data_IF_302240437590
#
_entry.id   IF_302240437590
#
_cell.length_a   1.000
_cell.length_b   1.000
_cell.length_c   1.000
_cell.angle_alpha   90.00
_cell.angle_beta   90.00
_cell.angle_gamma   90.00
#
_symmetry.space_group_name_H-M   'P 1'
#
loop_
_entity.id
_entity.type
_entity.pdbx_description
1 polymer ?
#
# COMPACT_ATOMS: atom_id res chain seq x y z
N UNK A 1 -11.44 16.28 -17.71
CA UNK A 1 -10.90 17.31 -17.11
C UNK A 1 -10.30 18.43 -18.23
N UNK A 2 -11.04 19.90 -18.40
CA UNK A 2 -9.97 20.75 -19.19
C UNK A 2 -9.10 21.15 -18.60
N UNK A 3 -7.26 20.63 -19.14
CA UNK A 3 -6.30 21.41 -18.43
C UNK A 3 -6.58 22.94 -19.11
N UNK A 4 -6.71 23.69 -17.82
CA UNK A 4 -6.60 25.15 -17.93
C UNK A 4 -5.35 25.57 -18.18
N UNK A 5 -4.67 26.11 -19.05
CA UNK A 5 -3.12 26.07 -18.83
C UNK A 5 -3.79 28.20 -19.05
N UNK A 6 -4.11 28.74 -17.89
CA UNK A 6 -3.86 30.04 -17.76
C UNK A 6 -2.03 30.49 -17.64
N UNK A 7 -2.31 31.24 -18.75
CA UNK A 7 -0.96 32.30 -19.03
C UNK A 7 -1.21 32.97 -18.16
N UNK A 8 -0.08 33.37 -16.81
CA UNK A 8 0.17 34.15 -16.08
C UNK A 8 0.88 35.51 -16.49
N UNK A 9 -0.06 37.04 -16.22
CA UNK A 9 0.26 37.83 -16.46
C UNK A 9 1.98 38.43 -16.36
N UNK A 10 2.75 37.97 -15.80
CA UNK A 10 4.17 37.87 -15.88
C UNK A 10 4.93 36.73 -16.51
N UNK A 11 5.47 37.23 -17.47
CA UNK A 11 6.51 36.66 -18.58
C UNK A 11 7.52 35.22 -18.47
N UNK A 12 8.22 36.49 -16.73
CA UNK A 12 9.27 35.65 -16.27
C UNK A 12 9.94 34.88 -15.14
N UNK A 13 8.29 34.31 -14.67
CA UNK A 13 8.61 33.63 -13.78
C UNK A 13 8.26 32.13 -14.35
N UNK A 14 9.00 31.31 -13.93
CA UNK A 14 8.66 29.80 -14.11
C UNK A 14 7.31 29.18 -13.68
N UNK A 15 6.91 28.62 -14.28
CA UNK A 15 5.75 27.98 -14.14
C UNK A 15 5.74 26.42 -13.54
N UNK A 16 5.22 26.15 -12.54
CA UNK A 16 5.55 24.58 -12.27
C UNK A 16 3.65 24.20 -12.29
N UNK A 17 3.92 22.43 -12.94
CA UNK A 17 2.97 21.74 -12.98
C UNK A 17 3.00 20.87 -12.74
N UNK A 18 2.31 20.26 -11.23
CA UNK A 18 2.25 19.36 -10.59
C UNK A 18 0.70 18.19 -11.22
N UNK A 19 1.04 16.55 -11.58
CA UNK A 19 -0.06 16.06 -11.85
C UNK A 19 0.01 14.78 -10.82
N UNK A 20 -0.64 14.72 -10.32
CA UNK A 20 -0.43 13.63 -9.04
C UNK A 20 -1.99 12.90 -9.08
N UNK A 21 -2.42 11.57 -9.05
CA UNK A 21 -1.40 10.63 -9.98
C UNK A 21 -1.25 10.71 -11.61
N UNK A 22 -0.31 10.41 -12.23
CA UNK A 22 -0.18 10.49 -13.50
C UNK A 22 -0.67 8.85 -13.78
N UNK A 23 -0.46 7.93 -13.42
CA UNK A 23 -1.29 6.74 -13.62
C UNK A 23 -2.62 6.73 -13.41
N UNK A 24 -4.03 7.99 -13.10
CA UNK A 24 -5.33 8.05 -13.55
C UNK A 24 -5.93 8.51 -14.54
N UNK A 25 -4.56 9.49 -15.20
CA UNK A 25 -4.87 9.66 -16.80
C UNK A 25 -5.73 8.49 -17.84
N UNK A 26 -6.62 8.93 -18.26
CA UNK A 26 -6.88 8.24 -19.47
C UNK A 26 -6.44 8.30 -20.54
N UNK A 27 -6.76 7.14 -21.16
CA UNK A 27 -6.29 7.23 -22.97
C UNK A 27 -6.28 8.81 -23.37
N UNK A 28 -7.17 9.69 -23.47
CA UNK A 28 -7.94 10.73 -23.95
C UNK A 28 -7.01 12.25 -23.19
N UNK A 29 -6.54 11.74 -21.89
CA UNK A 29 -6.10 12.82 -21.10
C UNK A 29 -4.23 12.91 -21.43
N UNK A 30 -3.92 11.65 -21.21
CA UNK A 30 -2.67 11.33 -21.55
C UNK A 30 -2.03 11.51 -23.20
N UNK A 31 -3.25 11.58 -23.76
CA UNK A 31 -2.75 12.13 -25.52
C UNK A 31 -2.77 13.72 -25.75
N UNK A 32 -3.65 14.28 -24.49
CA UNK A 32 -3.52 15.80 -24.14
C UNK A 32 -2.17 16.44 -23.76
N UNK A 33 -1.91 15.26 -23.05
CA UNK A 33 -0.71 16.19 -21.61
C UNK A 33 1.02 15.82 -22.75
N UNK A 34 1.21 14.59 -23.80
CA UNK A 34 1.90 14.51 -25.00
C UNK A 34 2.10 15.40 -25.51
N UNK A 35 1.52 16.51 -25.89
CA UNK A 35 0.91 17.60 -27.34
C UNK A 35 2.08 18.71 -26.17
N UNK A 36 2.01 18.70 -25.04
CA UNK A 36 2.34 19.58 -23.88
C UNK A 36 3.67 19.86 -23.81
N UNK A 37 3.63 18.40 -23.45
CA UNK A 37 5.43 18.04 -22.84
C UNK A 37 5.93 17.62 -24.31
N UNK A 38 5.65 17.73 -25.51
CA UNK A 38 6.63 18.06 -26.71
C UNK A 38 6.85 19.41 -26.82
N UNK A 39 6.03 20.24 -27.38
CA UNK A 39 6.15 21.93 -27.41
C UNK A 39 5.68 22.57 -26.00
N UNK A 40 6.50 22.30 -24.77
CA UNK A 40 6.37 23.00 -23.60
C UNK A 40 6.71 24.37 -23.94
N UNK A 41 5.64 25.01 -23.14
CA UNK A 41 6.01 26.68 -23.35
C UNK A 41 7.25 26.90 -22.30
N UNK A 42 7.73 28.53 -23.05
CA UNK A 42 8.92 28.62 -22.18
C UNK A 42 8.53 28.99 -20.42
N UNK A 43 9.63 28.48 -19.86
CA UNK A 43 9.84 28.79 -18.02
C UNK A 43 8.33 27.76 -17.52
N UNK A 44 7.95 26.48 -18.20
CA UNK A 44 7.15 25.26 -18.02
C UNK A 44 7.81 24.41 -17.66
N UNK A 45 7.50 23.68 -16.46
CA UNK A 45 8.13 22.71 -15.85
C UNK A 45 7.03 21.77 -15.30
N UNK A 46 6.79 20.45 -15.69
CA UNK A 46 6.27 18.82 -15.57
C UNK A 46 6.56 18.30 -14.67
N UNK A 47 5.64 17.97 -13.39
CA UNK A 47 6.38 17.38 -12.68
C UNK A 47 4.79 16.31 -12.51
N UNK A 48 5.62 14.85 -12.68
CA UNK A 48 4.41 13.81 -12.75
C UNK A 48 4.67 12.89 -11.97
N UNK A 49 3.87 12.69 -11.16
CA UNK A 49 3.86 11.66 -9.73
C UNK A 49 3.41 10.17 -10.32
N UNK A 50 4.14 9.59 -9.96
CA UNK A 50 3.71 8.25 -11.03
C UNK A 50 3.83 6.88 -9.62
N UNK A 51 3.31 5.95 -9.01
CA UNK A 51 3.34 4.77 -8.62
C UNK A 51 3.41 3.76 -8.95
N UNK A 52 2.34 3.53 -10.36
CA UNK A 52 2.79 2.43 -11.23
C UNK A 52 3.32 2.87 -12.43
N UNK A 53 4.88 3.27 -12.65
CA UNK A 53 5.58 3.66 -13.80
C UNK A 53 5.63 3.12 -15.15
N UNK A 54 4.61 1.38 -14.81
CA UNK A 54 4.96 0.81 -16.11
C UNK A 54 3.54 0.87 -16.68
N UNK A 55 2.56 1.66 -16.22
CA UNK A 55 1.23 1.99 -16.66
C UNK A 55 1.16 3.01 -17.55
N UNK A 56 1.97 3.55 -17.31
CA UNK A 56 2.42 5.14 -18.32
C UNK A 56 2.83 5.07 -19.34
N UNK A 57 2.02 5.69 -20.32
CA UNK A 57 2.65 5.59 -21.93
C UNK A 57 4.04 5.32 -22.08
N UNK A 58 4.73 4.61 -22.80
CA UNK A 58 5.58 4.81 -23.33
C UNK A 58 6.61 5.91 -24.54
N UNK A 59 6.01 6.67 -24.29
CA UNK A 59 5.66 8.02 -25.26
C UNK A 59 5.33 9.11 -23.92
N UNK A 60 4.81 9.15 -23.17
CA UNK A 60 5.05 10.30 -21.78
C UNK A 60 6.36 9.66 -21.23
N UNK A 61 7.07 8.53 -20.96
CA UNK A 61 7.97 8.08 -20.18
C UNK A 61 9.64 8.74 -20.67
N UNK A 62 9.24 8.44 -22.14
CA UNK A 62 10.53 9.29 -23.03
C UNK A 62 10.65 10.65 -22.85
N UNK A 63 9.82 11.31 -23.11
CA UNK A 63 10.09 12.97 -22.55
C UNK A 63 10.20 13.36 -21.26
N UNK A 64 10.08 12.50 -20.19
CA UNK A 64 10.52 12.98 -18.93
C UNK A 64 11.35 12.56 -18.62
N UNK A 65 12.32 13.07 -17.37
CA UNK A 65 13.52 12.76 -17.00
C UNK A 65 12.62 11.46 -15.31
N UNK A 66 13.17 10.47 -15.36
CA UNK A 66 12.84 9.98 -14.53
C UNK A 66 13.71 10.08 -13.21
N UNK A 67 13.10 10.37 -11.84
CA UNK A 67 13.39 10.77 -10.58
C UNK A 67 12.45 9.54 -9.91
N UNK A 68 13.27 8.02 -9.61
CA UNK A 68 13.08 7.57 -8.31
C UNK A 68 13.39 8.21 -6.70
N UNK A 69 12.60 8.10 -6.25
CA UNK A 69 12.28 8.66 -4.92
C UNK A 69 11.90 7.26 -3.95
N UNK A 70 13.27 6.70 -3.24
CA UNK A 70 13.54 4.92 -2.51
C UNK A 70 12.32 5.20 -1.11
N UNK A 71 11.59 4.55 -0.74
CA UNK A 71 11.48 4.57 1.01
C UNK A 71 12.43 4.86 1.70
N UNK A 72 12.17 5.87 2.83
CA UNK A 72 12.84 5.84 3.84
C UNK A 72 13.78 4.69 4.51
N UNK A 73 14.87 4.79 5.17
CA UNK A 73 15.73 4.08 6.00
C UNK A 73 14.78 3.83 7.68
N UNK A 74 14.91 3.37 8.64
CA UNK A 74 14.25 3.45 9.86
C UNK A 74 14.21 4.36 10.12
N UNK A 75 15.68 5.01 10.31
CA UNK A 75 16.01 6.35 11.18
C UNK A 75 15.31 7.81 10.67
N UNK A 76 15.50 7.79 9.49
CA UNK A 76 15.00 8.98 8.83
C UNK A 76 13.14 8.92 8.92
N UNK A 77 12.60 7.67 9.05
CA UNK A 77 11.40 7.62 9.10
C UNK A 77 11.02 7.85 10.63
N UNK A 78 11.61 7.57 11.60
CA UNK A 78 11.63 7.65 13.26
C UNK A 78 11.68 8.73 13.51
N UNK A 79 12.55 10.13 12.52
CA UNK A 79 13.00 11.20 12.77
C UNK A 79 11.39 11.83 12.40
N UNK A 80 11.23 11.57 10.81
CA UNK A 80 9.61 12.36 10.33
C UNK A 80 8.67 12.34 11.33
N UNK A 81 8.26 10.58 12.18
CA UNK A 81 7.09 10.78 12.81
C UNK A 81 7.64 11.97 13.89
N UNK A 82 8.85 11.78 14.50
CA UNK A 82 9.14 12.80 15.71
C UNK A 82 8.74 14.02 15.77
N UNK A 83 9.30 14.34 14.36
CA UNK A 83 9.27 15.88 13.85
C UNK A 83 7.55 16.02 13.53
N UNK A 84 6.69 15.36 13.49
CA UNK A 84 5.47 15.24 13.71
C UNK A 84 4.48 15.38 15.06
N UNK A 85 5.40 15.13 15.97
CA UNK A 85 4.86 15.11 17.27
C UNK A 85 4.23 13.42 17.53
N UNK A 86 5.16 12.61 17.08
CA UNK A 86 4.26 10.88 17.29
C UNK A 86 5.46 10.62 18.00
N UNK A 87 5.15 9.88 18.87
CA UNK A 87 6.33 9.04 19.58
C UNK A 87 5.65 7.58 19.87
N UNK A 88 6.09 6.60 19.87
CA UNK A 88 5.61 5.05 19.65
C UNK A 88 7.04 4.02 20.52
N UNK A 89 6.51 3.42 20.90
CA UNK A 89 7.29 2.50 21.34
C UNK A 89 8.09 1.70 20.34
N UNK A 90 9.53 1.40 20.45
CA UNK A 90 10.31 0.61 19.54
C UNK A 90 9.41 -0.36 18.80
N UNK A 91 8.79 -1.56 19.73
CA UNK A 91 8.18 -2.67 18.55
C UNK A 91 6.90 -1.88 17.69
N UNK A 92 6.32 -0.82 18.41
CA UNK A 92 5.67 -0.60 17.13
C UNK A 92 5.92 0.48 16.35
N UNK A 93 7.00 1.21 16.53
CA UNK A 93 7.83 1.74 15.38
C UNK A 93 8.35 1.00 14.46
N UNK A 94 9.15 -0.07 14.89
CA UNK A 94 9.04 -1.32 13.72
C UNK A 94 8.51 -1.94 12.50
N UNK A 95 7.42 -1.79 13.82
CA UNK A 95 6.16 -2.74 12.93
C UNK A 95 5.59 -2.21 12.06
N UNK A 96 5.20 -0.70 12.31
CA UNK A 96 4.75 0.25 11.11
C UNK A 96 5.88 0.62 10.30
N UNK A 97 6.90 0.88 10.36
CA UNK A 97 8.73 0.61 9.18
C UNK A 97 7.72 -0.53 8.37
N UNK A 98 7.85 -1.51 8.03
CA UNK A 98 7.39 -2.39 8.10
C UNK A 98 6.25 -2.88 7.44
N UNK A 99 5.06 -2.73 8.25
CA UNK A 99 3.99 -2.64 7.10
C UNK A 99 3.64 -1.37 6.17
N UNK A 100 4.14 -0.35 6.45
CA UNK A 100 4.10 0.91 5.25
C UNK A 100 5.55 1.15 4.45
N UNK A 101 6.12 0.02 4.19
CA UNK A 101 7.55 0.07 4.25
C UNK A 101 8.04 0.99 4.03
N UNK A 102 8.29 1.85 5.18
CA UNK A 102 8.82 2.90 5.18
C UNK A 102 8.41 4.35 4.90
N UNK A 103 7.14 4.77 4.81
CA UNK A 103 6.24 5.56 4.84
C UNK A 103 6.25 6.16 5.49
N UNK A 104 6.26 7.13 5.92
CA UNK A 104 5.46 8.06 7.19
C UNK A 104 4.35 8.66 7.28
N UNK A 105 3.77 9.23 5.67
CA UNK A 105 2.39 9.31 5.11
C UNK A 105 1.49 8.41 5.30
N UNK A 106 1.89 7.33 5.25
CA UNK A 106 0.64 5.85 5.75
C UNK A 106 0.96 5.94 6.89
N UNK A 107 1.97 6.16 8.02
CA UNK A 107 2.09 5.56 9.27
C UNK A 107 1.29 7.02 10.48
N UNK A 108 1.20 8.22 9.56
CA UNK A 108 0.49 9.31 10.07
C UNK A 108 -1.20 9.25 9.90
N UNK A 109 -1.59 8.09 9.11
CA UNK A 109 -3.03 7.83 9.07
C UNK A 109 -3.70 6.68 10.28
N UNK A 110 -2.51 5.95 10.68
CA UNK A 110 -3.08 4.71 11.23
C UNK A 110 -3.21 4.93 13.04
N UNK A 111 -4.60 4.75 13.86
CA UNK A 111 -4.63 4.37 15.07
C UNK A 111 -3.65 3.16 15.49
N UNK A 112 -2.70 3.73 15.92
CA UNK A 112 -1.60 2.66 16.64
C UNK A 112 -2.12 1.45 17.55
N UNK A 113 -2.71 1.81 18.39
CA UNK A 113 -3.40 1.37 19.62
C UNK A 113 -4.58 -0.26 18.92
N UNK A 114 -4.85 0.51 17.75
CA UNK A 114 -6.06 -0.58 17.60
C UNK A 114 -5.26 -1.54 16.37
N UNK A 115 -3.54 -0.99 15.80
CA UNK A 115 -3.34 -1.93 14.58
C UNK A 115 -2.29 -3.28 15.36
N UNK A 116 -2.16 -3.32 16.55
CA UNK A 116 -0.95 -4.00 17.47
C UNK A 116 -2.53 -5.15 17.52
N UNK A 117 -3.31 -5.19 18.14
CA UNK A 117 -4.46 -6.12 18.42
C UNK A 117 -5.19 -6.70 17.09
N UNK A 118 -5.39 -5.62 15.64
CA UNK A 118 -5.79 -6.22 14.47
C UNK A 118 -4.46 -7.31 13.98
N UNK A 119 -3.44 -6.58 13.90
CA UNK A 119 -2.15 -7.71 13.82
C UNK A 119 -2.04 -9.23 14.33
N UNK A 120 -2.12 -9.37 15.95
CA UNK A 120 -2.35 -10.57 16.56
C UNK A 120 -3.88 -11.27 16.02
N UNK A 121 -5.09 -10.88 16.02
CA UNK A 121 -6.04 -11.22 15.77
C UNK A 121 -5.89 -12.00 13.99
N UNK A 122 -5.34 -10.76 13.51
CA UNK A 122 -5.43 -11.07 11.60
C UNK A 122 -4.35 -12.40 11.83
N UNK A 123 -3.13 -12.62 12.44
CA UNK A 123 -2.13 -13.48 12.57
C UNK A 123 -2.92 -14.66 12.90
N UNK A 124 -3.47 -14.95 13.60
CA UNK A 124 -3.92 -16.41 14.10
C UNK A 124 -5.20 -16.69 13.43
N UNK A 125 -6.34 -15.83 12.67
CA UNK A 125 -7.18 -16.16 12.00
C UNK A 125 -6.41 -16.70 10.39
N UNK A 126 -5.41 -16.08 9.73
CA UNK A 126 -4.83 -16.62 8.59
C UNK A 126 -4.02 -17.98 8.63
N UNK A 127 -3.87 -18.64 9.93
CA UNK A 127 -3.49 -20.05 10.46
C UNK A 127 -4.84 -21.08 10.24
N UNK A 128 -5.81 -20.12 11.10
CA UNK A 128 -7.18 -20.92 11.46
C UNK A 128 -7.77 -21.73 9.88
N UNK A 129 -6.87 -22.44 9.04
CA UNK A 129 -7.44 -22.94 7.85
C UNK A 129 -8.92 -22.72 7.58
N UNK A 130 -10.37 -23.12 8.66
CA UNK A 130 -11.50 -23.24 8.98
C UNK A 130 -11.82 -22.36 8.10
N UNK A 131 -12.67 -21.72 7.28
CA UNK A 131 -14.07 -20.91 6.52
C UNK A 131 -14.70 -20.44 7.78
N UNK A 132 -15.11 -21.35 8.19
CA UNK A 132 -16.04 -21.84 9.54
C UNK A 132 -15.37 -21.47 10.84
N UNK A 133 -14.52 -21.42 11.50
CA UNK A 133 -14.29 -20.70 12.70
C UNK A 133 -14.46 -19.73 13.20
N UNK A 134 -15.13 -19.60 14.84
CA UNK A 134 -15.45 -18.53 15.20
C UNK A 134 -14.51 -17.32 15.21
N UNK A 135 -13.43 -17.55 14.89
CA UNK A 135 -12.36 -16.30 14.57
C UNK A 135 -13.10 -15.85 13.57
N UNK A 136 -12.63 -16.68 12.71
CA UNK A 136 -12.96 -15.96 10.89
C UNK A 136 -14.00 -15.32 10.59
N UNK A 137 -15.01 -16.10 11.46
CA UNK A 137 -16.42 -15.14 11.31
C UNK A 137 -16.93 -13.69 12.24
N UNK A 138 -16.21 -13.64 13.09
CA UNK A 138 -15.94 -12.18 13.65
C UNK A 138 -15.09 -11.50 13.07
N UNK A 139 -13.87 -12.13 12.51
CA UNK A 139 -13.11 -11.05 11.86
C UNK A 139 -14.07 -10.76 10.38
N UNK A 140 -14.76 -11.51 9.77
CA UNK A 140 -15.39 -11.57 8.24
C UNK A 140 -16.10 -10.26 9.24
N UNK A 141 -17.35 -10.35 9.57
CA UNK A 141 -18.17 -9.48 10.27
C UNK A 141 -17.76 -8.17 10.91
N UNK A 142 -16.70 -7.95 11.23
CA UNK A 142 -15.76 -6.80 11.67
C UNK A 142 -15.47 -6.32 10.68
N UNK A 143 -14.70 -7.13 9.85
CA UNK A 143 -14.37 -6.50 8.20
C UNK A 143 -15.30 -5.89 7.16
N UNK A 144 -16.77 -6.41 7.67
CA UNK A 144 -18.41 -5.63 6.60
C UNK A 144 -18.24 -4.70 7.08
N UNK A 145 -18.08 -3.74 8.26
CA UNK A 145 -18.80 -2.74 9.13
C UNK A 145 -17.73 -1.85 8.75
N UNK A 146 -16.03 -2.00 8.47
CA UNK A 146 -14.94 -1.16 8.40
C UNK A 146 -15.44 0.01 6.96
N UNK A 147 -14.80 1.17 7.45
CA UNK A 147 -15.38 2.28 6.63
C UNK A 147 -13.77 1.97 5.90
N UNK A 148 -13.94 2.89 4.50
CA UNK A 148 -12.90 2.35 3.62
C UNK A 148 -11.15 3.02 4.32
N UNK A 149 -11.30 4.37 4.75
CA UNK A 149 -9.58 4.07 5.43
C UNK A 149 -9.42 2.91 6.85
N UNK A 150 -10.06 2.27 7.35
CA UNK A 150 -9.74 1.05 8.32
C UNK A 150 -9.57 0.02 7.07
N UNK A 151 -9.89 -0.28 6.41
CA UNK A 151 -10.26 -1.70 5.53
C UNK A 151 -8.85 -1.09 4.65
N UNK A 152 -8.34 -0.18 4.22
CA UNK A 152 -7.21 -0.34 3.66
C UNK A 152 -6.03 -0.55 4.22
N UNK A 153 -6.05 0.07 5.53
CA UNK A 153 -4.88 -0.49 7.32
C UNK A 153 -5.07 -2.30 6.81
N UNK A 154 -6.14 -3.05 7.24
CA UNK A 154 -6.75 -3.82 7.17
C UNK A 154 -6.01 -4.75 5.84
N UNK A 155 -5.99 -4.88 5.01
CA UNK A 155 -5.66 -5.69 3.72
C UNK A 155 -3.82 -5.14 3.73
N UNK A 156 -3.34 -4.37 4.47
CA UNK A 156 -2.19 -4.18 4.63
C UNK A 156 -1.56 -4.89 5.26
N UNK A 157 -2.07 -5.07 6.36
CA UNK A 157 -1.62 -5.89 7.36
C UNK A 157 -2.11 -7.02 7.08
N UNK A 158 -2.49 -7.67 6.43
CA UNK A 158 -2.99 -9.44 5.97
C UNK A 158 -1.81 -9.40 4.80
N UNK A 159 -1.98 -8.27 3.32
CA UNK A 159 -0.50 -8.55 2.75
C UNK A 159 1.08 -8.70 3.11
N UNK A 160 1.35 -7.92 4.30
CA UNK A 160 1.99 -8.25 5.47
C UNK A 160 2.67 -9.77 6.03
N UNK A 161 1.51 -9.71 6.66
CA UNK A 161 1.35 -11.07 7.29
C UNK A 161 1.69 -12.07 6.31
N UNK A 162 1.28 -12.31 5.03
CA UNK A 162 1.29 -13.38 4.08
C UNK A 162 2.58 -13.30 3.67
N UNK A 163 3.40 -11.94 3.29
CA UNK A 163 4.49 -11.62 2.83
C UNK A 163 5.58 -12.51 3.84
N UNK A 164 5.58 -12.36 5.09
CA UNK A 164 6.33 -12.58 6.16
C UNK A 164 5.73 -14.38 6.24
N UNK A 165 4.79 -14.57 5.99
CA UNK A 165 5.00 -16.20 6.31
C UNK A 165 5.86 -17.19 4.73
N UNK A 166 5.53 -16.15 3.65
CA UNK A 166 6.28 -16.55 2.27
C UNK A 166 7.44 -16.43 2.66
N UNK A 167 8.26 -15.60 3.45
CA UNK A 167 9.58 -15.05 3.81
C UNK A 167 9.52 -16.94 4.04
N UNK A 168 9.32 -17.23 5.50
CA UNK A 168 9.95 -18.14 6.35
C UNK A 168 9.70 -19.01 5.69
N UNK A 169 8.63 -19.90 4.65
CA UNK A 169 8.87 -21.03 3.70
C UNK A 169 9.77 -20.96 3.25
N UNK A 170 10.38 -20.32 2.66
CA UNK A 170 11.23 -20.12 1.18
C UNK A 170 12.90 -20.02 2.55
N UNK A 171 12.50 -19.98 3.69
CA UNK A 171 14.25 -19.96 3.97
C UNK A 171 14.58 -18.74 4.26
N UNK A 172 13.89 -17.60 3.91
CA UNK A 172 14.78 -16.21 3.82
C UNK A 172 14.92 -15.99 5.55
N UNK A 173 15.84 -15.24 5.54
CA UNK A 173 16.15 -14.74 6.78
C UNK A 173 15.08 -13.45 6.99
N UNK A 174 14.45 -13.29 7.93
CA UNK A 174 13.37 -12.16 8.51
C UNK A 174 14.17 -11.68 9.57
N UNK A 175 15.34 -11.67 9.81
CA UNK A 175 16.32 -10.88 11.09
C UNK A 175 16.23 -9.29 10.86
N UNK A 176 16.47 -8.98 9.20
CA UNK A 176 16.54 -7.70 8.69
C UNK A 176 15.05 -6.73 8.76
N UNK A 177 13.64 -8.21 9.12
CA UNK A 177 12.53 -7.61 9.26
C UNK A 177 12.85 -7.16 11.01
N UNK A 178 12.17 -5.76 11.23
CA UNK A 178 12.35 -5.15 12.64
C UNK A 178 11.24 -5.66 13.41
N UNK A 179 10.58 -6.62 13.24
CA UNK A 179 9.60 -7.20 14.14
C UNK A 179 10.10 -7.88 15.39
N UNK A 180 9.54 -7.54 16.55
CA UNK A 180 9.97 -8.34 17.89
C UNK A 180 9.43 -9.85 18.35
N UNK A 181 9.62 -10.11 19.29
CA UNK A 181 8.97 -11.90 19.44
C UNK A 181 7.83 -11.77 18.67
N UNK A 182 6.84 -11.42 18.40
CA UNK A 182 6.06 -11.73 17.39
C UNK A 182 5.80 -12.69 16.15
N UNK A 183 7.39 -12.04 15.61
CA UNK A 183 8.18 -12.88 14.77
C UNK A 183 8.67 -14.26 14.77
N UNK A 184 8.75 -14.48 16.26
CA UNK A 184 8.94 -16.08 16.38
C UNK A 184 8.05 -16.74 16.42
N UNK A 185 6.54 -16.51 16.86
CA UNK A 185 5.25 -16.93 16.85
C UNK A 185 4.78 -17.14 15.44
N UNK A 186 5.41 -16.20 14.25
CA UNK A 186 5.21 -16.25 13.37
C UNK A 186 5.79 -17.21 12.91
N UNK A 187 7.02 -17.80 12.63
CA UNK A 187 7.58 -19.01 12.46
C UNK A 187 7.58 -20.18 12.40
N UNK A 188 6.91 -20.10 14.22
CA UNK A 188 6.05 -21.48 14.19
C UNK A 188 5.06 -21.47 13.70
N UNK A 189 4.12 -20.48 13.62
CA UNK A 189 2.62 -20.58 12.79
C UNK A 189 2.66 -20.50 11.22
N UNK A 190 3.57 -19.99 10.63
CA UNK A 190 3.58 -20.60 9.57
C UNK A 190 4.01 -21.77 8.59
N UNK A 191 4.61 -22.54 9.49
CA UNK A 191 4.51 -24.35 9.36
C UNK A 191 3.17 -24.69 9.04
N UNK A 192 2.40 -24.26 9.72
CA UNK A 192 0.78 -24.56 9.70
C UNK A 192 -0.14 -24.69 8.45
N UNK A 193 0.94 -23.82 7.47
CA UNK A 193 0.14 -23.21 6.37
C UNK A 193 0.91 -23.73 4.99
N UNK A 194 0.41 -24.20 3.87
CA UNK A 194 1.60 -24.74 2.81
C UNK A 194 1.52 -22.90 1.77
N UNK A 195 2.72 -23.34 1.32
CA UNK A 195 3.27 -22.26 0.68
C UNK A 195 2.09 -22.02 -0.77
N UNK A 196 1.77 -22.66 -1.35
CA UNK A 196 0.50 -22.46 -2.26
C UNK A 196 -0.84 -21.81 -1.58
N UNK A 197 -1.26 -22.13 -0.32
CA UNK A 197 -2.03 -21.55 -0.20
C UNK A 197 -1.96 -20.17 0.45
N UNK A 198 -0.68 -19.61 0.79
CA UNK A 198 -0.29 -18.63 0.84
C UNK A 198 -0.25 -17.97 -0.45
N UNK A 199 0.21 -18.33 -1.49
CA UNK A 199 0.42 -17.54 -2.48
C UNK A 199 -0.60 -17.23 -3.19
N UNK A 200 -1.68 -18.33 -3.29
CA UNK A 200 -3.40 -18.21 -3.74
C UNK A 200 -4.20 -17.27 -3.29
N UNK A 201 -3.91 -16.76 -1.57
CA UNK A 201 -5.08 -15.72 -1.17
C UNK A 201 -4.32 -14.66 -1.26
N UNK A 202 -2.46 -14.29 -1.36
CA UNK A 202 -2.02 -13.34 -2.28
C UNK A 202 -2.49 -12.88 -3.62
N UNK A 203 -2.14 -13.91 -4.55
CA UNK A 203 -3.12 -13.64 -5.43
C UNK A 203 -4.82 -13.26 -5.31
N UNK A 204 -5.49 -13.93 -4.52
CA UNK A 204 -6.60 -13.28 -4.36
C UNK A 204 -6.62 -11.55 -4.01
N UNK A 205 -6.07 -11.59 -2.97
CA UNK A 205 -5.88 -10.29 -2.51
C UNK A 205 -5.79 -9.33 -3.70
N UNK A 206 -4.39 -9.39 -4.45
CA UNK A 206 -4.12 -8.37 -5.60
C UNK A 206 -4.67 -8.63 -6.43
N UNK A 207 -5.59 -9.66 -6.86
CA UNK A 207 -6.26 -9.06 -7.90
C UNK A 207 -7.70 -8.91 -7.72
N UNK A 208 -8.43 -8.67 -6.72
CA UNK A 208 -9.57 -8.45 -6.06
C UNK A 208 -10.09 -6.84 -5.56
N UNK A 209 -8.82 -7.06 -4.83
CA UNK A 209 -8.60 -5.70 -3.35
C UNK A 209 -9.16 -4.09 -4.62
N UNK A 210 -8.98 -3.87 -5.87
CA UNK A 210 -9.61 -2.67 -6.17
C UNK A 210 -10.78 -2.31 -6.32
N UNK A 211 -11.37 -4.02 -6.48
CA UNK A 211 -13.06 -4.13 -6.81
C UNK A 211 -13.70 -3.39 -5.47
N UNK A 212 -13.03 -3.70 -4.22
CA UNK A 212 -13.57 -3.25 -2.88
C UNK A 212 -13.83 -1.56 -3.11
N UNK A 213 -13.00 -0.99 -3.48
CA UNK A 213 -13.26 0.06 -3.87
C UNK A 213 -13.45 0.91 -5.05
N UNK A 214 -13.81 0.31 -6.00
CA UNK A 214 -13.81 1.05 -7.35
C UNK A 214 -15.31 0.42 -8.28
N UNK A 215 -15.40 -0.89 -7.74
CA UNK A 215 -16.93 -1.55 -7.95
C UNK A 215 -17.91 -1.57 -6.80
N UNK A 216 -17.77 -1.42 -5.51
CA UNK A 216 -18.01 -1.12 -4.07
C UNK A 216 -18.69 -2.68 -3.89
N UNK A 217 -18.03 -3.71 -4.32
CA UNK A 217 -17.79 -5.30 -3.89
C UNK A 217 -17.85 -5.68 -2.51
N UNK A 218 -18.98 -6.54 -2.06
CA UNK A 218 -19.59 -6.57 -1.03
C UNK A 218 -18.40 -7.08 -0.28
N UNK A 219 -17.97 -6.02 0.88
CA UNK A 219 -16.89 -6.71 2.00
C UNK A 219 -17.04 -7.83 2.22
N UNK A 220 -18.31 -8.37 2.86
CA UNK A 220 -18.56 -9.68 3.66
C UNK A 220 -17.70 -10.71 2.70
N UNK A 221 -18.48 -10.62 1.54
CA UNK A 221 -18.45 -11.50 0.61
C UNK A 221 -16.69 -11.85 0.10
N UNK A 222 -16.14 -10.60 -0.20
CA UNK A 222 -14.71 -10.42 -0.10
C UNK A 222 -14.30 -11.63 0.76
N UNK A 223 -14.69 -11.56 2.30
CA UNK A 223 -13.36 -11.73 2.83
C UNK A 223 -14.19 -13.43 3.20
N UNK A 224 -15.27 -13.70 2.83
CA UNK A 224 -15.55 -15.27 2.75
C UNK A 224 -14.89 -16.05 1.86
N UNK A 225 -14.88 -15.37 0.30
CA UNK A 225 -14.00 -15.24 -0.60
C UNK A 225 -12.37 -16.07 -0.56
N UNK A 226 -11.72 -14.71 0.66
CA UNK A 226 -10.32 -14.84 0.69
C UNK A 226 -9.97 -16.22 1.53
N UNK A 227 -10.98 -16.33 2.71
CA UNK A 227 -10.55 -17.28 3.67
C UNK A 227 -10.85 -18.79 3.48
N UNK A 228 -11.94 -18.91 2.12
CA UNK A 228 -12.40 -19.72 1.16
C UNK A 228 -11.10 -20.63 0.41
N UNK A 229 -10.51 -19.55 -0.02
CA UNK A 229 -9.35 -19.67 -0.96
C UNK A 229 -7.93 -20.82 -0.44
N UNK A 230 -8.21 -21.78 -0.92
CA UNK A 230 -7.06 -22.92 -0.87
C UNK A 230 -5.64 -22.81 -1.68
#
# INVERSE_FOLDING_TARGET
>A
NNFIIETSLIENFPKFIIIDSADDLNVSSSNALLKVLEEPKKNTYFFLVSHHPSSLLLTIKSRCLKLNLPSHNFNNFENILISNNLSYDDEILKLLFDITNGSPGLSLEYNIDTIKGQFDELKNSLIDSGVCSDTNNHLIDTFANFENEKLNIYLLLIKFILVVFKKVKLGININDIYLSKSVLDIENLSNEISLEIIDNKFDYLINNENDLFTLNLDKKFFMINFFATR
#
